data_IF_969583171086
#
_entry.id   IF_969583171086
#
_cell.length_a   1.000
_cell.length_b   1.000
_cell.length_c   1.000
_cell.angle_alpha   90.00
_cell.angle_beta   90.00
_cell.angle_gamma   90.00
#
_symmetry.space_group_name_H-M   'P 1'
#
loop_
_entity.id
_entity.type
_entity.pdbx_description
1 polymer ?
#
# COMPACT_ATOMS: atom_id res chain seq x y z
N UNK A 1 12.71 -3.17 -13.13
CA UNK A 1 11.75 -2.70 -12.35
C UNK A 1 12.13 -0.79 -12.16
N UNK A 2 13.42 -0.62 -12.08
CA UNK A 2 13.64 1.06 -11.79
C UNK A 2 13.06 1.98 -13.16
N UNK A 3 13.70 1.23 -14.38
CA UNK A 3 13.58 1.89 -15.77
C UNK A 3 11.97 1.73 -16.16
N UNK A 4 11.41 0.30 -15.72
CA UNK A 4 10.00 0.10 -15.83
C UNK A 4 9.30 1.41 -14.98
N UNK A 5 9.20 1.56 -13.71
CA UNK A 5 8.49 2.36 -12.78
C UNK A 5 8.63 3.80 -13.66
N UNK A 6 9.99 4.03 -14.14
CA UNK A 6 10.05 5.61 -14.72
C UNK A 6 9.21 5.53 -16.10
N UNK A 7 9.37 4.98 -16.78
CA UNK A 7 8.16 4.67 -17.96
C UNK A 7 6.71 4.67 -17.66
N UNK A 8 6.07 4.25 -16.76
CA UNK A 8 4.75 3.95 -15.99
C UNK A 8 4.47 5.43 -15.60
N UNK A 9 5.48 5.89 -14.76
CA UNK A 9 5.13 7.43 -14.50
C UNK A 9 5.33 8.64 -15.54
N UNK A 10 5.97 8.04 -17.05
CA UNK A 10 5.67 8.74 -17.87
C UNK A 10 4.37 8.49 -18.96
N UNK A 11 3.91 7.75 -18.74
CA UNK A 11 3.05 7.09 -19.82
C UNK A 11 1.20 7.05 -19.44
N UNK A 12 1.53 7.22 -18.39
CA UNK A 12 0.18 7.12 -17.12
C UNK A 12 -0.49 8.88 -17.92
N UNK A 13 -1.86 8.31 -17.88
CA UNK A 13 -3.09 9.15 -18.54
C UNK A 13 -3.25 10.54 -17.66
N UNK A 14 -3.17 10.25 -16.04
CA UNK A 14 -2.92 10.68 -15.05
C UNK A 14 -2.03 12.09 -15.56
N UNK A 15 -1.08 12.10 -16.55
CA UNK A 15 0.07 13.13 -16.40
C UNK A 15 -0.47 14.54 -16.61
N UNK A 16 -1.45 14.73 -17.81
CA UNK A 16 -2.16 16.04 -17.88
C UNK A 16 -2.69 16.53 -16.81
N UNK A 17 -3.02 15.96 -15.72
CA UNK A 17 -3.52 16.38 -14.43
C UNK A 17 -2.69 16.92 -13.43
N UNK A 18 -2.88 18.33 -12.81
CA UNK A 18 -1.44 19.17 -11.76
C UNK A 18 -1.74 18.08 -10.98
N UNK A 19 0.00 18.34 -10.72
CA UNK A 19 0.60 17.02 -9.89
C UNK A 19 0.25 17.68 -8.56
N UNK A 20 -0.36 18.49 -8.17
CA UNK A 20 -0.42 19.00 -6.66
C UNK A 20 -2.00 18.37 -6.80
N UNK A 21 -2.86 17.76 -7.17
CA UNK A 21 -3.85 17.71 -6.69
C UNK A 21 -3.58 16.03 -6.25
N UNK A 22 -2.95 15.28 -7.30
CA UNK A 22 -2.78 14.22 -6.58
C UNK A 22 -1.80 13.78 -5.34
N UNK A 23 -1.30 14.90 -5.33
CA UNK A 23 -0.28 15.21 -3.51
C UNK A 23 -1.43 15.00 -2.91
N UNK A 24 -2.62 15.59 -2.89
CA UNK A 24 -3.29 16.38 -1.48
C UNK A 24 -4.27 15.23 -1.09
N UNK A 25 -4.77 14.10 -2.56
CA UNK A 25 -5.55 13.30 -2.31
C UNK A 25 -4.50 12.19 -1.42
N UNK A 26 -3.29 11.70 -2.26
CA UNK A 26 -2.61 10.65 -1.73
C UNK A 26 -2.74 11.09 0.03
N UNK A 27 -2.02 12.22 0.19
CA UNK A 27 -2.19 12.91 1.41
C UNK A 27 -3.41 12.73 2.82
N UNK A 28 -4.12 12.95 1.93
CA UNK A 28 -5.80 12.32 2.88
C UNK A 28 -5.94 11.42 2.65
N UNK A 29 -5.67 10.73 1.71
CA UNK A 29 -5.95 8.91 2.14
C UNK A 29 -5.25 8.84 3.35
N UNK A 30 -3.65 8.95 3.08
CA UNK A 30 -2.86 8.60 4.57
C UNK A 30 -3.49 8.81 5.38
N UNK A 31 -3.66 9.89 5.64
CA UNK A 31 -4.29 10.15 6.88
C UNK A 31 -5.64 9.95 7.24
N UNK A 32 -6.92 9.82 6.74
CA UNK A 32 -7.87 8.94 6.72
C UNK A 32 -7.31 7.59 7.19
N UNK A 33 -6.70 6.80 6.11
CA UNK A 33 -5.83 5.78 7.10
C UNK A 33 -5.11 5.53 8.47
N UNK A 34 -4.71 6.71 8.65
CA UNK A 34 -3.49 7.15 10.14
C UNK A 34 -5.19 6.97 11.63
N UNK A 35 -6.02 7.52 11.08
CA UNK A 35 -6.94 7.99 11.87
C UNK A 35 -8.40 6.66 11.52
N UNK A 36 -8.66 6.53 10.60
CA UNK A 36 -9.75 5.68 10.27
C UNK A 36 -9.58 3.97 11.05
N UNK A 37 -10.53 3.31 10.61
CA UNK A 37 -10.59 2.06 11.71
C UNK A 37 -10.81 0.90 10.60
N UNK A 38 -10.86 -0.07 10.74
CA UNK A 38 -10.65 -1.54 9.84
C UNK A 38 -12.19 -1.11 8.87
N UNK A 39 -12.79 -0.61 8.58
CA UNK A 39 -13.65 -0.43 7.61
C UNK A 39 -13.07 0.68 6.57
N UNK A 40 -12.35 1.88 7.01
CA UNK A 40 -12.11 2.42 5.99
C UNK A 40 -10.91 2.40 5.69
N UNK A 41 -10.28 1.63 6.57
CA UNK A 41 -8.74 1.07 5.71
C UNK A 41 -9.39 0.26 4.08
N UNK A 42 -10.22 -0.41 4.53
CA UNK A 42 -10.44 -1.35 2.97
C UNK A 42 -11.16 -0.47 2.11
N UNK A 43 -11.93 0.74 2.35
CA UNK A 43 -12.28 1.44 1.44
C UNK A 43 -11.41 2.21 0.68
N UNK A 44 -10.32 2.16 1.52
CA UNK A 44 -9.46 3.47 0.79
C UNK A 44 -7.86 2.42 0.15
N UNK A 45 -7.85 1.16 0.61
CA UNK A 45 -7.27 0.03 -0.30
C UNK A 45 -8.17 0.38 -1.84
N UNK A 46 -9.48 -0.46 -1.33
CA UNK A 46 -10.02 -0.32 -2.78
C UNK A 46 -10.54 0.57 -3.26
N UNK A 47 -10.50 1.66 -3.15
CA UNK A 47 -10.72 3.05 -3.87
C UNK A 47 -9.40 3.86 -4.11
N UNK A 48 -8.13 3.33 -3.72
CA UNK A 48 -7.07 3.85 -4.18
C UNK A 48 -6.06 2.32 -5.09
N UNK A 49 -6.73 1.22 -5.12
CA UNK A 49 -6.61 0.20 -6.19
C UNK A 49 -7.37 0.46 -7.43
N UNK A 50 -8.78 1.21 -7.40
CA UNK A 50 -9.70 1.65 -8.30
C UNK A 50 -9.31 2.47 -9.28
N UNK A 51 -8.49 3.01 -8.41
CA UNK A 51 -7.84 4.62 -9.06
C UNK A 51 -6.59 4.49 -9.54
N UNK A 52 -5.69 3.68 -9.26
CA UNK A 52 -4.64 3.54 -9.74
C UNK A 52 -4.62 2.51 -11.31
N UNK A 53 -5.71 1.67 -11.23
CA UNK A 53 -5.72 0.62 -12.29
C UNK A 53 -6.64 1.36 -13.28
N UNK A 54 -7.57 1.80 -12.76
CA UNK A 54 -8.91 2.46 -13.90
C UNK A 54 -8.62 3.69 -14.48
N UNK A 55 -8.15 4.61 -13.29
CA UNK A 55 -7.71 6.31 -13.86
C UNK A 55 -6.11 6.13 -14.52
N UNK A 56 -5.47 5.53 -13.55
CA UNK A 56 -3.72 5.68 -13.84
C UNK A 56 -3.56 4.70 -15.15
N UNK A 57 -4.86 3.62 -15.47
CA UNK A 57 -4.00 2.90 -16.49
C UNK A 57 -2.99 2.25 -16.21
N UNK A 58 -1.98 1.84 -14.50
CA UNK A 58 -1.07 1.58 -14.93
C UNK A 58 -1.84 -0.34 -14.85
N UNK A 59 -0.62 -1.30 -15.82
CA UNK A 59 -0.91 -2.48 -16.12
C UNK A 59 -1.25 -3.03 -14.83
N UNK A 60 -2.40 -4.07 -14.55
CA UNK A 60 -2.33 -4.48 -13.32
C UNK A 60 -1.15 -5.59 -13.17
N UNK A 61 -0.67 -6.22 -14.22
CA UNK A 61 0.68 -7.14 -13.68
C UNK A 61 1.23 -6.09 -13.00
N UNK A 62 1.96 -4.65 -13.05
CA UNK A 62 2.82 -3.77 -12.46
C UNK A 62 2.62 -3.57 -11.33
N UNK A 63 1.43 -3.17 -10.97
CA UNK A 63 0.91 -3.16 -9.52
C UNK A 63 0.75 -4.33 -8.90
N UNK A 64 0.35 -5.79 -9.42
CA UNK A 64 0.10 -6.84 -8.63
C UNK A 64 1.56 -7.67 -8.25
N UNK A 65 2.76 -6.97 -9.11
CA UNK A 65 3.80 -7.81 -8.66
C UNK A 65 4.60 -6.64 -7.90
N UNK A 66 4.40 -5.68 -7.41
CA UNK A 66 4.38 -4.12 -6.12
C UNK A 66 3.77 -4.85 -4.93
N UNK A 67 2.66 -5.26 -5.47
CA UNK A 67 1.43 -5.65 -4.12
C UNK A 67 2.02 -6.89 -3.44
N UNK A 68 2.53 -7.97 -4.21
CA UNK A 68 2.74 -9.20 -4.31
C UNK A 68 4.15 -9.17 -3.01
N UNK A 69 4.96 -8.43 -3.76
CA UNK A 69 6.50 -8.00 -2.84
C UNK A 69 6.32 -7.26 -1.46
N UNK A 70 4.88 -6.35 -1.35
CA UNK A 70 4.67 -5.50 -0.17
C UNK A 70 4.13 -6.78 0.58
N UNK A 71 3.27 -7.59 -0.10
CA UNK A 71 2.23 -8.60 0.99
C UNK A 71 3.57 -9.88 1.06
N UNK A 72 4.41 -10.27 0.53
CA UNK A 72 5.26 -10.88 1.21
C UNK A 72 6.50 -10.13 2.39
N UNK A 73 6.73 -9.51 1.98
CA UNK A 73 7.57 -8.76 3.48
C UNK A 73 6.47 -8.63 4.22
N UNK A 74 4.89 -8.22 4.58
CA UNK A 74 4.47 -8.09 5.18
C UNK A 74 3.68 -9.31 5.51
N UNK A 75 3.76 -10.22 5.71
CA UNK A 75 3.57 -11.84 5.56
C UNK A 75 5.03 -12.29 6.10
N UNK A 76 5.94 -12.11 6.09
CA UNK A 76 6.57 -12.70 6.77
C UNK A 76 7.12 -12.26 8.57
N UNK A 77 6.81 -10.51 8.13
CA UNK A 77 6.59 -9.85 9.48
C UNK A 77 5.44 -9.74 10.21
N UNK A 78 4.17 -9.83 9.91
CA UNK A 78 3.29 -11.23 10.20
C UNK A 78 3.44 -12.68 11.05
N UNK A 79 4.09 -13.49 10.50
CA UNK A 79 5.15 -14.44 11.17
C UNK A 79 5.49 -14.02 12.13
N UNK A 80 6.58 -13.17 12.33
CA UNK A 80 7.18 -12.96 13.51
C UNK A 80 6.53 -12.18 14.43
N UNK A 81 5.55 -12.08 14.48
CA UNK A 81 4.53 -10.94 15.03
C UNK A 81 3.90 -12.49 15.85
N UNK A 82 3.44 -13.26 15.61
CA UNK A 82 2.44 -14.50 15.51
C UNK A 82 3.32 -15.14 16.66
N UNK A 83 4.24 -15.61 15.99
CA UNK A 83 5.55 -16.57 16.93
C UNK A 83 5.37 -15.58 18.08
N UNK A 84 5.09 -15.67 19.03
CA UNK A 84 5.80 -14.96 20.63
C UNK A 84 6.37 -16.05 21.18
N UNK A 85 8.09 -15.90 21.03
CA UNK A 85 9.27 -16.71 20.94
C UNK A 85 9.06 -16.62 23.10
N UNK A 86 8.65 -17.17 23.96
CA UNK A 86 8.61 -17.17 25.10
C UNK A 86 9.46 -18.33 25.64
N UNK A 87 10.68 -17.78 26.48
CA UNK A 87 12.04 -18.82 27.30
C UNK A 87 10.97 -19.08 28.00
N UNK A 88 11.46 -20.40 28.51
CA UNK A 88 11.74 -21.52 27.64
C UNK A 88 10.63 -22.26 26.66
N UNK A 89 10.99 -21.93 25.16
CA UNK A 89 10.80 -22.32 24.23
C UNK A 89 9.08 -23.35 24.63
N UNK A 90 8.64 -21.74 24.46
CA UNK A 90 7.03 -22.38 24.30
C UNK A 90 6.72 -21.58 23.17
N UNK A 91 5.95 -22.36 21.99
CA UNK A 91 6.23 -21.77 20.79
C UNK A 91 4.08 -21.69 20.85
N UNK A 92 3.77 -20.56 21.49
CA UNK A 92 2.70 -19.91 21.50
C UNK A 92 1.62 -19.75 20.43
N UNK A 93 1.11 -20.00 20.08
CA UNK A 93 -0.09 -19.66 18.68
C UNK A 93 -1.30 -18.23 19.82
N UNK A 94 -0.52 -17.33 19.91
CA UNK A 94 -1.91 -16.15 20.66
C UNK A 94 -2.82 -15.86 19.49
N UNK A 95 -3.66 -16.51 18.96
CA UNK A 95 -5.21 -16.21 18.57
C UNK A 95 -5.55 -14.93 18.61
N UNK A 96 -5.54 -14.21 19.84
CA UNK A 96 -5.90 -13.06 20.04
C UNK A 96 -5.17 -11.92 19.16
N UNK A 97 -4.02 -12.05 19.23
CA UNK A 97 -3.10 -11.49 18.30
C UNK A 97 -3.48 -10.79 16.79
N UNK A 98 -4.20 -12.12 16.01
CA UNK A 98 -4.33 -12.47 15.17
C UNK A 98 -4.77 -11.51 14.30
N UNK A 99 -6.03 -10.68 14.83
CA UNK A 99 -6.82 -9.61 14.80
C UNK A 99 -6.45 -8.26 14.47
N UNK A 100 -5.25 -7.61 15.64
CA UNK A 100 -4.28 -6.76 15.19
C UNK A 100 -3.78 -6.56 14.51
N UNK A 101 -2.89 -8.26 14.27
CA UNK A 101 -1.51 -8.14 13.01
C UNK A 101 -2.28 -8.46 11.75
N UNK A 102 -3.35 -8.74 11.34
CA UNK A 102 -4.12 -8.50 10.45
C UNK A 102 -4.52 -7.01 10.03
N UNK A 103 -4.87 -5.85 10.84
CA UNK A 103 -5.35 -4.67 11.03
C UNK A 103 -4.09 -3.90 10.46
N UNK A 104 -2.99 -4.14 10.70
CA UNK A 104 -1.51 -3.56 10.77
C UNK A 104 -1.21 -4.05 9.12
N UNK A 105 -1.53 -4.97 8.89
CA UNK A 105 -1.51 -5.71 7.79
C UNK A 105 -2.37 -5.25 6.69
N UNK A 106 -3.41 -4.63 6.79
CA UNK A 106 -4.79 -3.95 5.67
C UNK A 106 -4.15 -2.41 5.98
N UNK A 107 -3.64 -1.87 6.35
CA UNK A 107 -3.44 -0.59 7.20
C UNK A 107 -1.71 -0.50 6.38
N UNK A 108 -1.16 -1.11 6.56
CA UNK A 108 0.34 -1.00 5.81
C UNK A 108 0.05 -1.27 4.01
N UNK A 109 -0.63 -1.74 3.40
CA UNK A 109 -0.97 -1.80 2.38
C UNK A 109 -1.88 -0.73 1.98
N UNK A 110 -2.53 -0.21 2.41
CA UNK A 110 -3.42 0.81 2.50
C UNK A 110 -1.87 2.29 1.95
N UNK A 111 -1.73 2.34 3.03
CA UNK A 111 -0.19 3.07 2.85
C UNK A 111 0.58 2.77 1.70
N UNK A 112 1.11 1.46 1.31
CA UNK A 112 1.98 1.22 0.16
C UNK A 112 1.26 1.54 -0.97
N UNK A 113 -0.30 1.82 -1.02
CA UNK A 113 -0.68 1.71 -2.23
C UNK A 113 -1.04 3.30 -2.42
N UNK A 114 -1.14 4.00 -1.26
CA UNK A 114 -0.86 5.75 -1.33
C UNK A 114 0.44 6.14 -1.64
N UNK A 115 1.09 5.47 -1.25
CA UNK A 115 2.76 5.70 -1.77
C UNK A 115 3.05 5.49 -2.89
N UNK A 116 2.32 4.24 -3.65
CA UNK A 116 2.92 4.00 -4.61
C UNK A 116 2.25 4.90 -5.97
N UNK A 117 0.81 5.93 -5.34
CA UNK A 117 0.05 6.59 -6.22
C UNK A 117 1.34 7.73 -6.08
N UNK A 118 1.78 7.63 -4.70
CA UNK A 118 2.56 9.19 -4.79
C UNK A 118 3.96 8.97 -5.65
N UNK A 119 4.87 7.74 -5.85
CA UNK A 119 5.58 7.55 -7.03
C UNK A 119 5.25 7.16 -7.90
N UNK A 120 4.19 7.16 -8.76
CA UNK A 120 3.65 7.35 -10.34
C UNK A 120 3.99 8.80 -10.65
N UNK A 121 4.05 9.80 -9.60
CA UNK A 121 4.53 11.45 -9.89
C UNK A 121 5.91 11.69 -10.58
N UNK A 122 5.70 12.50 -11.53
CA UNK A 122 6.83 13.48 -12.52
C UNK A 122 7.35 13.71 -10.93
N UNK A 123 8.34 13.83 -10.78
CA UNK A 123 9.67 15.29 -10.36
C UNK A 123 10.00 16.18 -11.48
N UNK A 124 9.43 17.18 -11.36
CA UNK A 124 9.96 18.51 -12.44
C UNK A 124 10.64 18.75 -11.43
N UNK A 125 11.90 17.50 -12.64
CA UNK A 125 13.46 18.79 -12.17
C UNK A 125 13.24 19.97 -13.03
N UNK A 126 12.82 20.80 -12.29
CA UNK A 126 13.05 22.44 -12.24
C UNK A 126 14.75 22.36 -12.43
#
# INVERSE_FOLDING_TARGET
MIREFDRWAYDNRLRAWRAEWKLIVAFVMLAVVMMGGWREQWLVLIGMAYWIVARARVPFSVYGKAMLAASVFLGLSLLTLVVSVSVPFQITLISNQLKPAAELAVRSLAAWSCLFSFSLRRRRRT
#
